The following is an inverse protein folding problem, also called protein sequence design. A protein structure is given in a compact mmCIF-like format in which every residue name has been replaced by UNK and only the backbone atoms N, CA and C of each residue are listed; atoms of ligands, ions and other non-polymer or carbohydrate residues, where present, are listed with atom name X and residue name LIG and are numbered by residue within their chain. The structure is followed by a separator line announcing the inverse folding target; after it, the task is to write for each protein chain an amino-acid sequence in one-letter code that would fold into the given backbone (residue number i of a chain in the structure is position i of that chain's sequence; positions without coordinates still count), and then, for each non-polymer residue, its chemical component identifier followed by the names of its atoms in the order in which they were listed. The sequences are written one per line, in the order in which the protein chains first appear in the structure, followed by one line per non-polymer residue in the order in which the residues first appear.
data_IF_569236789346
#
_entry.id   IF_569236789346
#
_cell.length_a   1.000
_cell.length_b   1.000
_cell.length_c   1.000
_cell.angle_alpha   90.00
_cell.angle_beta   90.00
_cell.angle_gamma   90.00
#
_symmetry.space_group_name_H-M   'P 1'
#
loop_
_entity.id
_entity.type
_entity.pdbx_description
1 polymer ?
#
# COMPACT_ATOMS: atom_id res chain seq x y z
N UNK A 1 13.74 -2.42 7.32
CA UNK A 1 13.70 -0.98 6.25
C UNK A 1 14.20 -1.03 4.87
N UNK A 2 15.67 -0.48 4.70
CA UNK A 2 16.50 -0.48 3.40
C UNK A 2 15.24 -1.62 2.66
N UNK A 3 15.08 -2.83 2.67
CA UNK A 3 14.98 -3.57 1.98
C UNK A 3 13.43 -3.60 1.01
N UNK A 4 12.54 -2.96 1.52
CA UNK A 4 10.73 -2.32 1.35
C UNK A 4 11.25 -1.75 0.52
N UNK A 5 12.30 -0.08 0.50
CA UNK A 5 12.27 0.85 -0.56
C UNK A 5 13.24 0.72 -1.63
N UNK A 6 14.14 -0.65 -1.65
CA UNK A 6 14.90 -0.92 -2.38
C UNK A 6 13.95 -1.95 -3.83
N UNK A 7 13.04 -2.70 -3.00
CA UNK A 7 12.41 -3.69 -3.70
C UNK A 7 11.08 -2.08 -4.39
N UNK A 8 10.59 -0.99 -3.66
CA UNK A 8 9.65 -0.01 -4.47
C UNK A 8 10.45 0.64 -5.60
N UNK A 9 11.68 1.10 -5.64
CA UNK A 9 12.37 1.86 -6.11
C UNK A 9 12.23 1.17 -7.58
N UNK A 10 13.07 -0.48 -7.52
CA UNK A 10 12.74 -1.38 -8.80
C UNK A 10 11.70 -0.94 -10.10
N UNK A 11 10.86 -0.80 -9.27
CA UNK A 11 9.08 -0.47 -10.40
C UNK A 11 8.84 0.81 -10.31
N UNK A 12 10.12 2.11 -10.00
CA UNK A 12 9.51 3.46 -9.97
C UNK A 12 8.67 4.54 -8.93
N UNK A 13 8.11 3.33 -7.91
CA UNK A 13 7.38 3.57 -6.87
C UNK A 13 5.97 2.97 -7.63
N UNK A 14 5.23 2.44 -8.72
CA UNK A 14 4.52 2.44 -9.11
C UNK A 14 4.00 3.36 -9.87
N UNK A 15 4.61 4.78 -10.16
CA UNK A 15 3.87 5.67 -10.68
C UNK A 15 3.62 5.13 -12.18
N UNK A 16 2.40 6.05 -12.28
CA UNK A 16 1.71 5.76 -13.52
C UNK A 16 0.95 4.49 -13.83
N UNK A 17 1.04 3.09 -12.92
CA UNK A 17 0.46 2.07 -12.36
C UNK A 17 -0.93 2.36 -12.27
N UNK A 18 -1.93 1.46 -13.14
CA UNK A 18 -3.58 1.28 -12.47
C UNK A 18 -3.40 0.01 -11.45
N UNK A 19 -4.11 0.07 -10.43
CA UNK A 19 -4.88 -0.31 -9.19
C UNK A 19 -5.67 -1.06 -9.88
N UNK A 20 -5.66 -2.62 -10.51
CA UNK A 20 -6.32 -3.31 -11.13
C UNK A 20 -7.34 -4.40 -9.76
N UNK A 21 -6.84 -4.67 -8.70
CA UNK A 21 -7.45 -5.44 -7.82
C UNK A 21 -6.76 -4.98 -6.15
N UNK A 22 -7.52 -4.81 -4.91
CA UNK A 22 -7.10 -4.79 -3.95
C UNK A 22 -8.12 -6.17 -3.51
N UNK A 23 -7.05 -7.08 -2.82
CA UNK A 23 -7.83 -8.22 -2.34
C UNK A 23 -7.00 -8.46 -0.75
N UNK A 24 -7.70 -9.32 0.10
CA UNK A 24 -7.05 -9.75 1.57
C UNK A 24 -7.22 -11.37 1.59
N UNK A 25 -6.63 -12.32 2.12
CA UNK A 25 -5.98 -13.19 2.04
C UNK A 25 -5.35 -13.85 3.34
N UNK A 26 -6.08 -15.06 3.60
CA UNK A 26 -5.23 -15.38 5.13
C UNK A 26 -5.58 -14.67 6.09
N UNK A 27 -6.41 -13.72 6.40
CA UNK A 27 -6.91 -12.28 7.00
C UNK A 27 -6.15 -11.18 7.67
N UNK A 28 -4.88 -11.71 7.15
CA UNK A 28 -3.21 -10.43 7.91
C UNK A 28 -2.79 -10.55 6.15
N UNK A 29 -2.98 -10.49 5.01
CA UNK A 29 -2.29 -10.26 3.72
C UNK A 29 -3.24 -9.10 3.15
N UNK A 30 -2.75 -8.18 2.95
CA UNK A 30 -3.04 -7.27 2.19
C UNK A 30 -2.72 -7.18 0.59
N UNK A 31 -3.64 -7.46 -0.44
CA UNK A 31 -2.91 -7.55 -1.85
C UNK A 31 -3.30 -6.44 -2.36
N UNK A 32 -2.17 -5.79 -3.33
CA UNK A 32 -3.14 -5.06 -4.19
C UNK A 32 -1.88 -5.37 -5.64
N UNK A 33 -3.30 -5.75 -6.46
CA UNK A 33 -2.62 -5.93 -7.62
C UNK A 33 -2.62 -4.78 -8.48
N UNK A 34 -1.49 -4.33 -9.68
CA UNK A 34 -1.20 -3.09 -10.60
C UNK A 34 -0.95 -3.49 -11.58
N UNK A 35 -1.04 -2.74 -12.74
CA UNK A 35 -0.73 -3.01 -14.26
C UNK A 35 -0.33 -1.66 -15.01
N UNK A 36 0.81 -1.81 -15.74
CA UNK A 36 1.18 -1.09 -16.23
C UNK A 36 1.60 -0.98 -18.25
N UNK A 37 0.85 -1.35 -18.51
CA UNK A 37 0.68 -1.59 -20.24
C UNK A 37 1.04 -2.68 -20.52
N UNK A 38 0.53 -3.93 -20.13
CA UNK A 38 0.32 -4.91 -19.74
C UNK A 38 1.26 -6.10 -19.10
N UNK A 39 2.38 -5.08 -18.49
CA UNK A 39 3.14 -5.80 -17.14
C UNK A 39 2.23 -5.73 -15.78
N UNK A 40 2.45 -6.71 -14.74
CA UNK A 40 1.49 -6.86 -13.50
C UNK A 40 2.66 -7.25 -12.91
N UNK A 41 1.89 -6.85 -11.68
CA UNK A 41 3.19 -7.15 -10.22
C UNK A 41 1.97 -6.78 -9.22
N UNK A 42 2.20 -7.17 -8.31
CA UNK A 42 1.40 -7.76 -7.13
C UNK A 42 2.14 -6.75 -6.01
N UNK A 43 2.07 -6.17 -5.00
CA UNK A 43 2.36 -5.80 -3.65
C UNK A 43 1.63 -6.59 -2.64
N UNK A 44 2.29 -7.29 -2.13
CA UNK A 44 1.79 -8.36 -1.00
C UNK A 44 2.30 -7.54 0.43
N UNK A 45 1.49 -7.25 1.09
CA UNK A 45 1.71 -6.80 2.53
C UNK A 45 1.36 -8.07 3.56
N UNK A 46 2.64 -8.28 4.29
CA UNK A 46 2.28 -9.48 5.35
C UNK A 46 2.08 -8.81 6.48
N UNK A 47 1.23 -9.82 7.40
CA UNK A 47 1.10 -9.37 8.30
C UNK A 47 0.04 -7.94 8.35
N UNK A 48 -0.24 -7.55 8.01
CA UNK A 48 -1.43 -6.31 7.63
C UNK A 48 -2.22 -6.36 9.21
N UNK A 49 -1.92 -5.23 10.18
CA UNK A 49 -2.96 -5.14 11.29
C UNK A 49 -3.91 -4.10 11.18
N UNK A 50 -3.28 -3.32 9.91
CA UNK A 50 -5.08 -2.41 9.68
C UNK A 50 -4.72 -1.79 8.56
N UNK A 51 -5.71 -1.47 7.96
CA UNK A 51 -5.95 -0.69 6.95
C UNK A 51 -7.08 -0.05 6.31
N UNK A 52 -6.88 1.21 5.77
CA UNK A 52 -7.73 1.92 5.11
C UNK A 52 -7.46 2.38 4.27
N UNK A 53 -8.46 2.40 3.42
CA UNK A 53 -9.09 2.65 2.07
C UNK A 53 -9.91 4.23 1.76
N UNK A 54 -9.25 4.94 0.92
CA UNK A 54 -10.44 6.16 1.28
C UNK A 54 -10.53 6.73 -0.41
N UNK A 55 -11.82 7.13 -0.89
CA UNK A 55 -11.89 7.69 -1.92
C UNK A 55 -11.70 6.92 -3.49
N UNK A 56 -11.91 5.67 -3.31
CA UNK A 56 -12.02 4.90 -4.24
C UNK A 56 -12.63 4.98 -5.74
N UNK A 57 -12.12 5.54 -6.63
CA UNK A 57 -12.64 5.82 -7.76
C UNK A 57 -12.74 5.28 -9.05
N UNK A 58 -13.25 4.54 -9.93
CA UNK A 58 -12.84 3.39 -10.71
C UNK A 58 -12.24 4.21 -12.31
N UNK A 59 -12.83 5.67 -12.23
CA UNK A 59 -11.82 5.44 -13.81
C UNK A 59 -10.74 7.18 -13.34
N UNK A 60 -10.40 6.99 -12.25
CA UNK A 60 -8.51 7.29 -11.77
C UNK A 60 -8.41 6.41 -10.42
N UNK A 61 -7.75 5.87 -10.90
CA UNK A 61 -6.54 4.74 -9.99
C UNK A 61 -4.92 4.53 -10.14
N UNK A 62 -4.83 6.09 -11.13
CA UNK A 62 -3.85 5.67 -11.68
C UNK A 62 -2.65 6.20 -10.66
N UNK A 63 -1.69 4.98 -9.67
CA UNK A 63 -0.87 5.35 -8.43
C UNK A 63 0.15 6.35 -9.41
N UNK A 64 -0.03 7.27 -8.10
CA UNK A 64 1.05 8.66 -8.41
C UNK A 64 2.30 8.31 -7.57
N UNK A 65 2.16 7.33 -6.54
CA UNK A 65 3.11 6.62 -5.52
C UNK A 65 3.08 5.50 -4.59
N UNK A 66 3.90 4.62 -4.19
CA UNK A 66 4.04 3.76 -3.01
C UNK A 66 4.77 4.36 -1.99
N UNK A 67 4.48 4.74 -0.84
CA UNK A 67 5.67 4.77 0.10
C UNK A 67 5.57 4.11 1.55
N UNK A 68 6.86 3.40 1.78
CA UNK A 68 6.94 3.47 2.90
C UNK A 68 7.61 4.54 4.25
N UNK A 69 6.76 5.04 4.91
CA UNK A 69 6.66 5.83 5.84
C UNK A 69 7.41 5.79 7.17
N UNK A 70 8.27 6.45 7.52
CA UNK A 70 8.53 6.72 8.83
C UNK A 70 8.38 7.98 9.52
N UNK A 71 8.53 8.39 11.12
CA UNK A 71 8.17 9.40 11.57
C UNK A 71 9.03 10.48 11.40
N UNK A 72 7.86 11.69 10.84
CA UNK A 72 8.55 13.03 10.63
C UNK A 72 8.52 12.85 9.00
N UNK A 73 8.22 11.80 8.08
CA UNK A 73 7.73 12.40 6.86
C UNK A 73 6.77 12.58 6.84
N UNK A 74 6.06 14.16 5.67
CA UNK A 74 4.93 14.96 5.27
C UNK A 74 3.64 14.42 5.69
N UNK A 75 3.70 13.09 5.12
CA UNK A 75 2.26 12.24 5.05
C UNK A 75 2.23 10.63 6.00
N UNK A 76 2.78 11.07 7.02
CA UNK A 76 2.89 10.13 8.25
C UNK A 76 1.71 10.16 8.77
N UNK A 77 1.48 11.49 9.57
CA UNK A 77 0.68 11.58 10.46
C UNK A 77 -0.97 11.42 9.45
N UNK A 78 -1.20 11.68 8.62
CA UNK A 78 -2.37 11.62 7.42
C UNK A 78 -2.36 10.13 7.41
N UNK A 79 -1.41 8.99 7.37
CA UNK A 79 -1.49 7.67 7.46
C UNK A 79 -2.00 7.35 8.69
N UNK A 80 -1.43 7.63 9.92
CA UNK A 80 -1.70 7.40 11.32
C UNK A 80 -3.22 7.77 11.10
N UNK A 81 -3.98 9.02 10.78
CA UNK A 81 -5.39 9.23 10.80
C UNK A 81 -6.18 8.67 9.77
N UNK A 82 -5.82 7.95 8.86
CA UNK A 82 -6.92 7.06 7.87
C UNK A 82 -6.79 6.04 8.48
N UNK A 83 -5.35 5.40 9.19
CA UNK A 83 -5.19 3.73 9.86
C UNK A 83 -6.64 3.79 11.48
N UNK A 84 -6.20 5.21 12.21
CA UNK A 84 -7.04 5.28 13.30
C UNK A 84 -8.95 5.12 12.80
N UNK A 85 -9.32 4.84 11.72
CA UNK A 85 -10.46 4.87 11.35
C UNK A 85 -10.91 3.24 11.14
N UNK A 86 -9.50 2.53 11.31
CA UNK A 86 -10.02 1.13 11.02
C UNK A 86 -9.56 0.04 12.52
N UNK A 87 -10.39 -0.67 12.61
CA UNK A 87 -10.29 -1.75 14.07
C UNK A 87 -8.57 -2.31 13.41
N UNK A 88 -7.83 -2.61 14.71
CA UNK A 88 -6.97 -3.31 14.66
C UNK A 88 -7.07 -4.41 14.47
N UNK A 89 -7.13 -5.57 13.47
CA UNK A 89 -7.15 -6.95 13.58
C UNK A 89 -6.31 -8.19 14.46
N UNK A 90 -5.19 -7.12 15.04
CA UNK A 90 -4.41 -8.18 15.72
C UNK A 90 -3.71 -7.35 16.87
N UNK A 91 -3.65 -7.48 17.78
CA UNK A 91 -2.88 -6.79 19.30
C UNK A 91 -1.98 -6.72 19.23
N UNK A 92 -1.32 -6.68 18.10
CA UNK A 92 0.59 -6.23 17.99
C UNK A 92 0.44 -5.40 16.44
N UNK A 93 1.03 -4.23 16.74
CA UNK A 93 0.84 -3.69 15.65
C UNK A 93 2.05 -3.91 15.02
N UNK A 94 1.82 -3.73 13.22
CA UNK A 94 2.93 -3.69 12.09
C UNK A 94 4.18 -3.18 12.46
N UNK A 95 5.17 -3.25 11.59
CA UNK A 95 6.71 -2.78 12.05
C UNK A 95 7.01 -1.71 11.54
N UNK A 96 5.81 -1.25 10.44
CA UNK A 96 6.13 -0.47 8.98
C UNK A 96 4.74 -0.01 8.88
N UNK A 97 4.50 1.09 7.82
CA UNK A 97 3.20 1.98 7.85
C UNK A 97 4.02 2.64 6.35
N UNK A 98 2.83 2.16 4.97
CA UNK A 98 2.64 2.25 3.75
C UNK A 98 1.69 3.47 3.41
N UNK A 99 2.07 4.44 2.69
CA UNK A 99 0.83 4.78 2.01
C UNK A 99 0.76 5.14 0.57
N UNK A 100 -0.26 4.47 -0.51
CA UNK A 100 -0.22 4.08 -1.62
C UNK A 100 -1.36 5.48 -1.84
N UNK A 101 -1.32 6.14 -2.91
CA UNK A 101 -1.47 7.91 -3.59
C UNK A 101 -1.51 7.36 -4.72
N UNK A 102 -2.96 7.68 -5.51
CA UNK A 102 -3.74 8.05 -6.74
C UNK A 102 -3.68 9.06 -7.25
N UNK A 103 -3.48 9.71 -7.95
CA UNK A 103 -3.16 11.16 -8.85
C UNK A 103 -4.72 11.40 -8.63
N UNK A 104 -6.06 10.39 -8.62
CA UNK A 104 -6.86 11.12 -7.99
C UNK A 104 -7.26 9.36 -7.28
N UNK A 105 -8.72 9.45 -6.67
CA UNK A 105 -9.57 8.95 -6.58
C UNK A 105 -8.93 7.09 -5.56
N UNK A 106 -7.61 7.17 -5.49
CA UNK A 106 -7.45 5.82 -4.37
C UNK A 106 -6.43 6.60 -3.19
N UNK A 107 -6.53 6.83 -2.22
CA UNK A 107 -5.76 6.57 -0.93
C UNK A 107 -6.19 5.30 0.07
N UNK A 108 -4.52 4.65 0.22
CA UNK A 108 -4.21 3.39 0.70
C UNK A 108 -3.39 3.58 1.85
N UNK A 109 -3.78 3.66 3.47
CA UNK A 109 -2.63 3.44 4.47
C UNK A 109 -2.92 2.11 4.91
N UNK A 110 -1.85 1.45 5.15
CA UNK A 110 -1.45 0.17 5.27
C UNK A 110 -0.83 0.09 6.81
N UNK A 111 -0.68 -0.71 7.42
CA UNK A 111 0.36 -0.95 8.72
C UNK A 111 0.45 -3.19 8.51
N UNK A 112 1.62 -2.47 8.36
CA UNK A 112 1.93 -4.17 8.04
C UNK A 112 3.63 -4.86 8.36
N UNK A 113 4.02 -6.32 8.61
CA UNK A 113 5.32 -6.03 8.59
C UNK A 113 6.44 -6.20 7.60
N UNK A 114 6.42 -6.61 6.54
CA UNK A 114 6.82 -7.22 5.34
C UNK A 114 6.30 -7.10 4.12
N UNK A 115 6.88 -6.35 3.20
CA UNK A 115 6.49 -6.39 1.27
C UNK A 115 7.36 -7.48 0.73
N UNK A 116 6.57 -9.01 0.09
CA UNK A 116 6.50 -8.74 -1.27
C UNK A 116 6.44 -8.27 -2.43
N UNK A 117 6.84 -8.71 -3.24
CA UNK A 117 6.30 -7.90 -5.11
C UNK A 117 6.74 -9.21 -5.30
N UNK A 118 5.26 -9.53 -6.45
CA UNK A 118 5.30 -10.65 -7.12
C UNK A 118 4.78 -10.32 -8.61
N UNK A 119 5.97 -10.43 -9.53
CA UNK A 119 5.56 -10.32 -10.90
C UNK A 119 5.13 -11.17 -11.67
N UNK A 120 4.20 -10.93 -12.61
CA UNK A 120 3.57 -12.31 -13.55
C UNK A 120 4.89 -12.52 -14.78
#
# INVERSE_FOLDING_TARGET
MRSCMDKLKAFDYFHDWNIDAIAVSDRHKLIVAMEDRGTRATLIFNRTSRCTLEHFSVTNNIVFDVKILNSGDTNYDLALSMLAKSERFTDRPGSQIALILATAGVEIAIEFDTLEIATA
#
